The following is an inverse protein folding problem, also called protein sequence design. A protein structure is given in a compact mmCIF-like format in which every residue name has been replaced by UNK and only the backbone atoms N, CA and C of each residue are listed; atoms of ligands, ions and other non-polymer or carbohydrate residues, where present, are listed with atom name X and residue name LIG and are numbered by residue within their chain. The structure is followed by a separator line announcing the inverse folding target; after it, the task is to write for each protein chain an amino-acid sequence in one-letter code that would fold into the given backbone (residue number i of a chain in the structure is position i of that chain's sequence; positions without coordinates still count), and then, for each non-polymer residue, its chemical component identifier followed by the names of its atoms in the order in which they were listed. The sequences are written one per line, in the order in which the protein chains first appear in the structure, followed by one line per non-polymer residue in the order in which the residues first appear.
data_IF_530000159827
#
_entry.id   IF_530000159827
#
_cell.length_a   1.000
_cell.length_b   1.000
_cell.length_c   1.000
_cell.angle_alpha   90.00
_cell.angle_beta   90.00
_cell.angle_gamma   90.00
#
_symmetry.space_group_name_H-M   'P 1'
#
loop_
_entity.id
_entity.type
_entity.pdbx_description
1 polymer ?
#
# COMPACT_ATOMS: atom_id res chain seq x y z
N UNK A 1 3.49 9.23 -0.31
CA UNK A 1 2.39 9.54 -1.69
C UNK A 1 1.90 8.96 -1.10
N UNK A 2 0.21 9.76 -1.40
CA UNK A 2 -0.94 8.93 -1.26
C UNK A 2 -1.45 7.46 -2.05
N UNK A 3 -1.08 7.56 -2.93
CA UNK A 3 -1.21 6.31 -3.69
C UNK A 3 -0.59 5.37 -2.98
N UNK A 4 0.75 5.13 -1.92
CA UNK A 4 1.35 4.08 -1.46
C UNK A 4 0.17 3.69 0.14
N UNK A 5 -0.28 5.17 0.34
CA UNK A 5 -0.78 4.97 1.27
C UNK A 5 -2.42 4.03 1.68
N UNK A 6 -3.06 4.52 -0.05
CA UNK A 6 -4.05 3.39 -0.35
C UNK A 6 -3.84 2.27 -0.69
N UNK A 7 -2.83 1.87 -0.87
CA UNK A 7 -2.05 0.45 -1.06
C UNK A 7 -2.03 -0.09 -0.01
N UNK A 8 -1.00 0.46 0.39
CA UNK A 8 -0.98 -0.22 2.21
C UNK A 8 -2.22 -0.02 2.70
N UNK A 9 -3.30 0.59 3.23
CA UNK A 9 -4.76 0.77 3.64
C UNK A 9 -5.45 -0.49 2.64
N UNK A 10 -5.45 -0.73 1.30
CA UNK A 10 -6.37 -1.88 0.59
C UNK A 10 -5.57 -2.96 1.30
N UNK A 11 -4.05 -3.46 1.96
CA UNK A 11 -3.75 -4.21 1.94
C UNK A 11 -4.08 -4.65 4.04
N UNK A 12 -4.35 -3.90 4.60
CA UNK A 12 -5.05 -3.93 5.72
C UNK A 12 -6.01 -4.06 5.88
N UNK A 13 -6.91 -3.70 5.15
CA UNK A 13 -8.36 -3.81 5.07
C UNK A 13 -8.78 -5.06 4.72
N UNK A 14 -7.99 -5.61 3.85
CA UNK A 14 -8.22 -6.94 3.53
C UNK A 14 -7.72 -8.63 3.86
N UNK A 15 -6.82 -8.20 4.94
CA UNK A 15 -6.17 -8.80 6.09
C UNK A 15 -6.57 -8.88 7.28
N UNK A 16 -6.65 -8.06 7.62
CA UNK A 16 -6.53 -7.08 8.70
C UNK A 16 -5.24 -6.35 9.19
N UNK A 17 -5.74 -5.97 10.67
CA UNK A 17 -4.56 -5.02 10.90
C UNK A 17 -3.24 -5.47 11.20
N UNK A 18 -3.51 -6.56 12.32
CA UNK A 18 -2.69 -7.80 12.22
C UNK A 18 -1.53 -8.03 11.30
N UNK A 19 -2.32 -9.02 10.47
CA UNK A 19 -2.37 -9.99 9.43
C UNK A 19 -1.55 -8.49 8.10
N UNK A 20 -2.13 -7.80 7.80
CA UNK A 20 -1.94 -6.70 6.81
C UNK A 20 -0.80 -6.15 7.37
N UNK A 21 -0.14 -5.80 8.60
CA UNK A 21 0.99 -5.27 8.91
C UNK A 21 2.19 -6.24 9.27
N UNK A 22 1.45 -7.98 9.22
CA UNK A 22 2.56 -9.11 8.97
C UNK A 22 3.19 -9.38 7.89
N UNK A 23 2.55 -9.18 6.67
CA UNK A 23 2.90 -9.08 5.51
C UNK A 23 3.92 -7.97 4.80
N UNK A 24 2.98 -6.55 5.52
CA UNK A 24 3.98 -5.36 5.02
C UNK A 24 5.60 -5.82 5.47
N UNK A 25 5.55 -6.66 6.86
CA UNK A 25 7.12 -6.12 7.67
C UNK A 25 7.80 -7.77 7.07
N UNK A 26 6.94 -8.53 6.77
CA UNK A 26 7.85 -9.63 5.89
C UNK A 26 8.27 -9.17 4.94
N UNK A 27 7.23 -8.89 3.87
CA UNK A 27 7.78 -8.49 2.64
C UNK A 27 9.22 -7.01 2.86
N UNK A 28 9.15 -6.14 3.91
CA UNK A 28 10.36 -5.51 4.09
C UNK A 28 11.15 -5.85 4.06
N UNK A 29 11.96 -7.38 4.48
CA UNK A 29 13.19 -8.08 4.32
C UNK A 29 13.60 -8.18 3.14
N UNK A 30 12.75 -8.17 2.08
CA UNK A 30 13.19 -8.46 0.70
C UNK A 30 13.13 -6.93 -0.34
N UNK A 31 13.05 -5.82 0.31
CA UNK A 31 13.29 -4.40 -0.39
C UNK A 31 14.49 -3.99 -0.53
N UNK A 32 14.90 -3.70 -2.23
CA UNK A 32 15.74 -3.47 -2.67
C UNK A 32 16.01 -1.80 -1.34
N UNK A 33 15.08 -1.27 -2.15
CA UNK A 33 14.89 0.32 -1.66
C UNK A 33 13.32 1.06 -1.68
N UNK A 34 13.14 2.24 -1.06
CA UNK A 34 11.50 2.94 -0.76
C UNK A 34 11.77 3.78 -1.90
N UNK A 35 10.95 3.91 -2.34
CA UNK A 35 10.43 5.24 -3.87
C UNK A 35 9.74 6.72 -2.93
N UNK A 36 10.25 7.61 -3.20
CA UNK A 36 10.01 9.03 -2.43
C UNK A 36 8.36 9.33 -3.12
N UNK A 37 8.31 8.54 -4.52
CA UNK A 37 6.96 9.28 -5.63
C UNK A 37 7.13 7.66 -6.16
N UNK A 38 5.62 7.26 -6.13
CA UNK A 38 5.19 6.42 -6.89
C UNK A 38 5.62 6.26 -8.26
N UNK A 39 5.37 7.27 -8.94
CA UNK A 39 6.09 6.70 -10.66
C UNK A 39 7.38 5.85 -10.39
N UNK A 40 8.51 6.66 -9.90
CA UNK A 40 9.54 6.08 -9.48
C UNK A 40 9.92 4.48 -9.08
N UNK A 41 8.93 3.91 -8.76
CA UNK A 41 8.68 2.00 -8.62
C UNK A 41 9.21 1.95 -9.85
N UNK A 42 8.33 1.93 -11.19
CA UNK A 42 8.25 1.69 -11.75
C UNK A 42 9.50 2.00 -12.92
N UNK A 43 9.92 2.94 -13.10
CA UNK A 43 11.10 3.39 -13.44
C UNK A 43 12.73 2.16 -12.70
N UNK A 44 12.58 1.99 -11.71
CA UNK A 44 13.31 1.34 -10.93
C UNK A 44 13.68 -0.27 -11.24
N UNK A 45 12.32 -0.83 -11.60
CA UNK A 45 12.05 -2.47 -12.59
C UNK A 45 12.99 -1.95 -13.67
N UNK A 46 12.22 -0.62 -14.63
CA UNK A 46 13.19 -1.11 -15.71
C UNK A 46 14.35 -0.64 -15.81
N UNK A 47 15.01 -0.56 -14.67
CA UNK A 47 16.59 0.21 -14.60
C UNK A 47 17.17 -1.04 -14.13
N UNK A 48 16.77 -1.92 -13.61
CA UNK A 48 17.27 -3.09 -13.30
C UNK A 48 17.46 -3.15 -11.86
N UNK A 49 17.02 -2.03 -11.35
CA UNK A 49 17.43 -2.02 -10.10
C UNK A 49 16.37 -2.61 -8.46
N UNK A 50 15.08 -3.30 -9.21
CA UNK A 50 14.70 -4.25 -8.50
C UNK A 50 13.81 -5.02 -9.60
N UNK A 51 13.39 -6.48 -9.07
CA UNK A 51 12.79 -7.35 -9.67
C UNK A 51 11.45 -7.30 -10.38
N UNK A 52 10.76 -6.96 -8.66
CA UNK A 52 9.32 -6.90 -9.22
C UNK A 52 8.93 -5.33 -7.80
N UNK A 53 8.06 -4.62 -8.01
CA UNK A 53 7.16 -3.60 -6.92
C UNK A 53 5.61 -3.34 -7.39
N UNK A 54 4.90 -3.08 -6.29
CA UNK A 54 3.74 -2.15 -6.17
C UNK A 54 3.58 -1.26 -7.00
N UNK A 55 2.40 -1.25 -8.12
CA UNK A 55 2.41 -0.41 -9.12
C UNK A 55 1.16 -0.17 -9.35
N UNK A 56 0.61 1.08 -9.59
CA UNK A 56 -0.25 1.55 -10.19
C UNK A 56 -0.75 0.85 -12.07
N UNK A 57 -1.46 0.78 -12.10
CA UNK A 57 -1.75 0.42 -13.83
C UNK A 57 -1.47 1.84 -14.74
N UNK A 58 -1.76 3.15 -14.05
CA UNK A 58 -1.65 3.38 -15.12
C UNK A 58 0.18 4.06 -15.18
N UNK A 59 0.68 3.88 -14.12
CA UNK A 59 2.27 4.15 -14.59
C UNK A 59 3.01 2.72 -14.80
N UNK A 60 2.44 1.53 -14.83
CA UNK A 60 2.72 0.52 -15.12
C UNK A 60 2.14 0.00 -17.39
N UNK A 61 1.30 0.69 -17.79
CA UNK A 61 0.89 0.30 -18.84
C UNK A 61 1.97 1.47 -19.50
N UNK A 62 2.44 2.74 -19.48
CA UNK A 62 3.87 3.46 -19.85
C UNK A 62 4.42 2.42 -20.28
N UNK A 63 4.81 1.48 -19.76
CA UNK A 63 6.52 0.86 -19.56
C UNK A 63 5.67 -0.54 -20.37
N UNK A 64 5.04 -0.87 -20.51
CA UNK A 64 4.74 -2.28 -21.49
C UNK A 64 4.75 -2.34 -22.92
N UNK A 65 5.23 -1.02 -23.58
CA UNK A 65 5.60 -0.92 -24.85
C UNK A 65 7.19 -2.14 -24.99
N UNK A 66 8.04 -2.22 -23.52
CA UNK A 66 9.04 -3.42 -23.19
C UNK A 66 8.81 -4.49 -22.84
N UNK A 67 9.37 -5.48 -24.17
CA UNK A 67 8.45 -6.99 -24.13
C UNK A 67 8.83 -7.62 -22.75
N UNK A 68 10.05 -6.95 -22.27
CA UNK A 68 10.91 -7.29 -21.00
C UNK A 68 10.44 -7.24 -19.42
N UNK A 69 8.60 -6.20 -19.83
CA UNK A 69 8.08 -5.99 -18.58
C UNK A 69 6.93 -6.36 -18.94
N UNK A 70 6.20 -7.11 -17.76
CA UNK A 70 4.81 -7.00 -17.31
C UNK A 70 4.14 -6.75 -15.84
N UNK A 71 2.97 -6.83 -15.96
CA UNK A 71 2.11 -6.25 -14.90
C UNK A 71 1.18 -6.90 -14.57
N UNK A 72 0.57 -7.50 -13.20
CA UNK A 72 -0.25 -8.30 -13.25
C UNK A 72 -1.23 -7.68 -11.98
N UNK A 73 -2.39 -7.73 -12.14
CA UNK A 73 -3.31 -7.44 -10.69
C UNK A 73 -3.29 -8.92 -9.51
N UNK A 74 -2.62 -8.58 -8.66
CA UNK A 74 -3.61 -9.38 -7.39
C UNK A 74 -4.91 -9.79 -7.39
N UNK A 75 -5.00 -11.08 -6.89
CA UNK A 75 -6.42 -11.59 -7.00
C UNK A 75 -7.21 -10.55 -6.12
N UNK A 76 -7.29 -9.82 -5.42
CA UNK A 76 -8.05 -9.19 -4.64
C UNK A 76 -7.73 -7.24 -4.41
N UNK A 77 -7.09 -6.80 -6.21
CA UNK A 77 -6.39 -5.58 -5.92
C UNK A 77 -7.84 -4.67 -5.56
N UNK A 78 -7.33 -3.64 -5.20
CA UNK A 78 -8.88 -2.62 -4.61
C UNK A 78 -8.68 -1.28 -6.00
N UNK A 79 -9.94 -1.14 -5.88
CA UNK A 79 -10.22 0.12 -7.10
C UNK A 79 -10.15 1.30 -6.01
N UNK A 80 -9.62 2.30 -6.52
CA UNK A 80 -9.33 3.50 -6.27
C UNK A 80 -10.39 4.81 -7.43
N UNK A 81 -11.78 5.44 -7.20
CA UNK A 81 -11.49 6.15 -8.24
C UNK A 81 -11.08 7.59 -8.24
N UNK A 82 -11.14 7.73 -9.62
CA UNK A 82 -10.80 9.37 -9.57
C UNK A 82 -12.15 10.31 -9.38
N UNK A 83 -11.70 11.33 -8.24
CA UNK A 83 -12.80 11.72 -7.99
C UNK A 83 -12.62 13.43 -8.65
N UNK A 84 -13.65 14.12 -8.88
CA UNK A 84 -14.17 15.29 -9.59
C UNK A 84 -15.18 16.18 -8.78
N UNK A 85 -15.10 17.12 -7.92
CA UNK A 85 -15.49 18.25 -7.75
C UNK A 85 -15.89 19.68 -7.58
N UNK A 86 -16.78 20.10 -7.60
CA UNK A 86 -16.95 21.84 -7.94
C UNK A 86 -16.30 22.42 -6.52
N UNK A 87 -15.53 23.38 -6.27
CA UNK A 87 -14.95 24.27 -5.51
C UNK A 87 -16.43 25.21 -4.44
N UNK A 88 -16.22 24.87 -3.54
CA UNK A 88 -17.71 25.91 -3.02
C UNK A 88 -18.12 27.02 -3.66
N UNK A 89 -16.68 27.65 -3.56
CA UNK A 89 -16.80 29.40 -4.32
C UNK A 89 -16.52 29.65 -5.43
N UNK A 90 -16.80 28.32 -6.29
CA UNK A 90 -16.60 28.68 -7.97
C UNK A 90 -17.54 29.76 -8.60
N UNK A 91 -16.67 30.72 -9.44
CA UNK A 91 -17.49 31.88 -10.00
C UNK A 91 -17.87 31.03 -11.04
N UNK A 92 -17.96 29.98 -11.88
CA UNK A 92 -18.36 29.07 -12.63
C UNK A 92 -18.80 27.82 -12.25
N UNK A 93 -19.61 27.69 -11.37
CA UNK A 93 -20.35 26.76 -10.51
C UNK A 93 -21.49 25.81 -12.04
N UNK A 94 -22.14 26.49 -12.76
CA UNK A 94 -22.94 26.08 -13.47
C UNK A 94 -22.33 24.70 -14.87
N UNK A 95 -21.07 26.16 -15.10
CA UNK A 95 -20.07 25.58 -16.68
C UNK A 95 -19.44 24.32 -15.54
N UNK A 96 -18.88 23.88 -14.43
CA UNK A 96 -18.24 22.94 -13.69
C UNK A 96 -19.08 21.55 -13.93
N UNK A 97 -20.93 21.96 -13.48
CA UNK A 97 -21.33 20.96 -13.39
C UNK A 97 -21.69 20.39 -14.66
N UNK A 98 -21.67 21.51 -15.79
CA UNK A 98 -22.19 20.66 -17.46
C UNK A 98 -20.59 19.74 -17.50
N UNK A 99 -19.60 20.19 -17.42
CA UNK A 99 -18.16 19.50 -17.29
C UNK A 99 -18.19 18.22 -16.42
N UNK A 100 -18.42 17.77 -15.24
CA UNK A 100 -18.94 17.17 -14.64
C UNK A 100 -19.92 15.91 -15.42
N UNK A 101 -20.97 16.20 -15.73
CA UNK A 101 -21.93 15.15 -16.59
C UNK A 101 -21.46 14.96 -18.03
N UNK A 102 -20.49 16.13 -18.72
CA UNK A 102 -20.12 15.34 -20.08
C UNK A 102 -19.21 14.09 -19.40
N UNK A 103 -18.29 14.16 -18.52
CA UNK A 103 -17.26 13.34 -18.02
C UNK A 103 -18.14 11.80 -17.84
N UNK A 104 -19.32 12.36 -17.17
CA UNK A 104 -20.26 11.13 -17.08
C UNK A 104 -21.13 10.33 -17.50
N UNK A 105 -21.14 11.10 -19.12
CA UNK A 105 -21.57 10.88 -19.73
C UNK A 105 -21.48 9.05 -20.75
N UNK A 106 -21.62 8.63 -21.60
CA UNK A 106 -21.87 7.37 -22.68
C UNK A 106 -20.10 8.36 -23.33
N UNK A 107 -20.71 9.43 -23.84
CA UNK A 107 -19.52 9.90 -24.81
C UNK A 107 -18.18 10.26 -23.51
N UNK A 108 -18.04 11.11 -22.98
CA UNK A 108 -17.36 11.24 -22.00
C UNK A 108 -16.72 9.84 -21.73
N UNK A 109 -16.92 8.66 -20.86
CA UNK A 109 -16.54 7.71 -20.64
C UNK A 109 -15.96 6.66 -21.46
N UNK A 110 -16.61 6.60 -22.81
CA UNK A 110 -16.06 5.86 -24.22
C UNK A 110 -14.60 6.86 -24.03
N UNK A 111 -14.42 8.15 -24.43
CA UNK A 111 -13.11 8.69 -24.52
C UNK A 111 -12.24 8.07 -23.33
N UNK A 112 -12.63 8.39 -21.91
CA UNK A 112 -11.49 7.81 -20.96
C UNK A 112 -11.07 6.43 -21.29
N UNK A 113 -12.14 5.17 -21.61
CA UNK A 113 -11.68 4.12 -21.76
C UNK A 113 -10.70 4.18 -22.65
N UNK A 114 -10.67 4.85 -23.80
CA UNK A 114 -9.76 4.66 -25.22
C UNK A 114 -8.89 5.40 -25.36
N UNK A 115 -8.49 6.32 -23.95
CA UNK A 115 -7.11 6.98 -23.92
C UNK A 115 -6.03 6.10 -23.16
N UNK A 116 -5.05 5.97 -23.95
CA UNK A 116 -4.52 5.33 -22.93
C UNK A 116 -3.43 5.58 -21.65
N UNK A 117 -3.97 5.90 -20.78
CA UNK A 117 -4.08 6.67 -19.55
C UNK A 117 -3.86 4.96 -18.49
N UNK A 118 -4.08 4.13 -18.71
CA UNK A 118 -4.13 2.79 -18.55
C UNK A 118 -5.87 2.77 -17.03
N UNK A 119 -6.29 3.73 -17.24
CA UNK A 119 -7.38 4.34 -16.52
C UNK A 119 -8.58 3.11 -17.19
N UNK A 120 -9.47 3.01 -16.40
CA UNK A 120 -11.11 2.12 -16.37
C UNK A 120 -12.24 3.79 -16.57
N UNK A 121 -13.36 3.11 -17.11
CA UNK A 121 -14.25 3.98 -17.20
C UNK A 121 -14.95 3.47 -15.78
N UNK A 122 -15.79 4.04 -15.23
CA UNK A 122 -16.73 3.57 -14.51
C UNK A 122 -18.12 2.97 -15.15
N UNK A 123 -18.34 3.54 -16.03
CA UNK A 123 -19.23 2.62 -16.86
C UNK A 123 -18.72 0.99 -17.18
N UNK A 124 -19.77 0.32 -17.25
CA UNK A 124 -19.13 -1.29 -17.79
C UNK A 124 -18.86 -1.14 -19.45
N UNK A 125 -17.54 -1.61 -20.07
CA UNK A 125 -16.88 -1.60 -20.84
C UNK A 125 -17.78 -3.29 -21.53
N UNK A 126 -17.64 -2.69 -23.05
CA UNK A 126 -18.67 -3.73 -24.17
C UNK A 126 -17.98 -5.15 -24.10
N UNK A 127 -18.13 -6.20 -24.11
CA UNK A 127 -17.64 -7.38 -23.61
C UNK A 127 -16.80 -8.17 -24.97
N UNK A 128 -16.61 -7.38 -25.65
CA UNK A 128 -15.74 -7.81 -26.82
C UNK A 128 -14.63 -7.16 -26.61
N UNK A 129 -14.41 -6.50 -25.07
CA UNK A 129 -13.01 -5.33 -25.11
C UNK A 129 -12.09 -6.43 -24.60
N UNK A 130 -11.11 -6.21 -24.88
CA UNK A 130 -9.90 -6.63 -23.94
C UNK A 130 -9.86 -6.73 -22.48
N UNK A 131 -10.25 -5.37 -22.12
CA UNK A 131 -10.23 -4.70 -20.66
C UNK A 131 -11.54 -5.32 -20.28
N UNK A 132 -12.71 -5.28 -20.30
CA UNK A 132 -13.99 -5.80 -20.10
C UNK A 132 -13.87 -7.00 -18.51
N UNK A 133 -13.14 -8.46 -18.88
CA UNK A 133 -13.21 -9.00 -17.82
C UNK A 133 -12.45 -8.94 -16.72
N UNK A 134 -10.89 -7.79 -16.88
CA UNK A 134 -10.36 -7.62 -15.97
C UNK A 134 -10.98 -6.04 -15.17
N UNK A 135 -11.73 -5.60 -15.69
CA UNK A 135 -13.03 -4.52 -15.07
C UNK A 135 -13.48 -4.91 -14.16
N UNK A 136 -14.60 -6.18 -14.79
CA UNK A 136 -15.45 -6.84 -13.99
C UNK A 136 -14.62 -7.41 -12.81
N UNK A 137 -13.37 -7.57 -13.19
CA UNK A 137 -12.62 -8.84 -11.14
C UNK A 137 -12.71 -7.17 -10.68
N UNK A 138 -12.10 -6.38 -11.23
CA UNK A 138 -11.70 -4.67 -10.38
C UNK A 138 -12.86 -4.26 -9.43
N UNK A 139 -14.15 -3.93 -10.28
CA UNK A 139 -15.01 -3.72 -9.74
C UNK A 139 -16.17 -4.24 -8.61
N UNK A 140 -15.63 -5.62 -9.23
CA UNK A 140 -16.47 -6.92 -7.90
C UNK A 140 -15.79 -6.85 -6.56
N UNK A 141 -14.85 -6.32 -6.67
CA UNK A 141 -13.87 -5.92 -5.13
C UNK A 141 -14.42 -5.34 -4.16
N UNK A 142 -14.66 -5.49 -3.54
CA UNK A 142 -15.12 -4.76 -2.14
C UNK A 142 -14.93 -3.24 -1.49
N UNK A 143 -15.98 -2.54 -1.49
CA UNK A 143 -15.23 -1.18 -1.50
C UNK A 143 -14.55 -0.80 0.00
N UNK A 144 -13.47 -0.02 -0.36
CA UNK A 144 -12.78 0.56 0.72
C UNK A 144 -13.26 1.68 1.57
N UNK A 145 -12.91 1.49 2.69
CA UNK A 145 -13.43 2.45 3.78
C UNK A 145 -12.69 3.51 3.88
N UNK A 146 -13.02 4.58 2.95
CA UNK A 146 -11.89 5.91 2.84
C UNK A 146 -12.50 6.47 4.05
N UNK A 147 -13.46 6.57 5.10
CA UNK A 147 -13.36 7.59 6.33
C UNK A 147 -12.30 7.12 7.24
N UNK A 148 -12.30 5.56 6.96
CA UNK A 148 -11.17 5.16 7.62
C UNK A 148 -9.64 5.05 7.23
N UNK A 149 -9.18 5.27 5.94
CA UNK A 149 -7.96 5.25 5.47
C UNK A 149 -7.91 7.05 5.71
N UNK A 150 -8.68 8.01 5.33
CA UNK A 150 -8.11 8.92 5.59
C UNK A 150 -7.66 9.47 7.64
N UNK A 151 -8.90 8.51 8.37
CA UNK A 151 -8.64 8.76 9.87
C UNK A 151 -7.26 8.31 10.28
N UNK A 152 -6.69 6.90 9.54
CA UNK A 152 -5.70 6.00 9.83
C UNK A 152 -4.42 6.87 9.37
N UNK A 153 -4.20 8.20 8.13
CA UNK A 153 -3.51 8.42 7.45
C UNK A 153 -1.79 8.45 8.63
N UNK A 154 -2.37 9.44 9.35
CA UNK A 154 -1.15 10.02 10.46
C UNK A 154 -0.56 8.58 10.89
N UNK A 155 -1.31 7.92 11.41
CA UNK A 155 -0.48 6.56 12.35
C UNK A 155 -0.25 5.81 11.23
N UNK A 156 -1.07 5.43 10.47
CA UNK A 156 -0.21 4.52 8.98
C UNK A 156 1.36 5.05 9.08
N UNK A 157 1.27 5.97 8.27
CA UNK A 157 2.15 6.87 7.61
C UNK A 157 3.55 6.77 9.09
N UNK A 158 3.40 7.49 10.14
CA UNK A 158 4.57 6.94 11.42
C UNK A 158 4.70 5.70 11.46
N UNK A 159 3.39 4.70 11.42
CA UNK A 159 3.86 2.81 12.08
C UNK A 159 4.90 2.77 10.92
N UNK A 160 4.48 3.26 9.67
CA UNK A 160 5.05 2.53 8.64
C UNK A 160 6.58 2.67 8.56
N UNK A 161 7.03 4.37 8.37
CA UNK A 161 8.30 4.91 8.80
C UNK A 161 9.16 4.21 10.29
N UNK A 162 8.33 4.50 11.42
CA UNK A 162 9.43 3.85 12.84
C UNK A 162 9.56 1.90 12.37
N UNK A 163 8.33 1.48 11.67
CA UNK A 163 8.26 0.12 11.94
C UNK A 163 9.44 -0.41 10.54
N UNK A 164 9.86 -0.02 9.10
CA UNK A 164 9.94 -0.40 7.75
C UNK A 164 11.04 0.85 7.63
N UNK A 165 10.89 2.30 7.51
CA UNK A 165 11.57 3.11 6.15
C UNK A 165 13.18 3.36 7.06
N UNK A 166 12.82 3.97 8.65
CA UNK A 166 13.97 3.82 9.51
C UNK A 166 14.65 2.81 9.54
N UNK A 167 14.44 1.59 10.02
CA UNK A 167 14.98 0.47 9.94
C UNK A 167 15.19 -0.69 8.81
N UNK A 168 14.85 0.19 7.71
CA UNK A 168 15.30 -1.08 6.63
C UNK A 168 16.27 -2.07 6.67
N UNK A 169 17.68 -1.65 7.05
CA UNK A 169 18.85 -2.06 6.71
C UNK A 169 18.72 -3.49 8.06
N UNK A 170 17.89 -2.90 9.27
CA UNK A 170 17.99 -4.12 10.32
C UNK A 170 17.34 -4.55 9.68
N UNK A 171 16.27 -4.71 9.38
CA UNK A 171 14.92 -5.65 9.25
C UNK A 171 15.70 -6.40 8.22
N UNK A 172 16.32 -6.08 7.08
CA UNK A 172 16.73 -7.09 6.12
C UNK A 172 17.75 -7.66 6.14
N UNK A 173 18.65 -7.86 7.51
CA UNK A 173 20.06 -8.33 8.39
C UNK A 173 18.34 -9.46 8.87
N UNK A 174 17.69 -9.04 10.06
CA UNK A 174 17.00 -10.03 10.70
C UNK A 174 16.18 -10.73 9.98
N UNK A 175 15.97 -10.67 9.03
CA UNK A 175 15.27 -11.67 7.58
C UNK A 175 15.90 -12.46 7.29
N UNK A 176 17.25 -12.33 6.65
CA UNK A 176 18.06 -13.17 6.08
C UNK A 176 18.70 -13.81 7.56
N UNK A 177 18.63 -13.46 8.71
CA UNK A 177 19.67 -14.04 10.13
C UNK A 177 18.87 -15.37 9.87
N UNK A 178 16.78 -14.77 10.09
CA UNK A 178 15.79 -16.31 10.22
C UNK A 178 15.52 -16.97 8.84
N UNK A 179 15.71 -16.58 7.72
CA UNK A 179 15.54 -17.62 6.29
C UNK A 179 16.67 -18.55 6.74
N UNK A 180 18.40 -17.85 7.05
CA UNK A 180 19.28 -19.38 6.98
C UNK A 180 19.13 -19.78 8.21
N UNK A 181 18.44 -19.35 9.50
CA UNK A 181 18.24 -20.67 10.65
C UNK A 181 16.97 -21.69 10.08
N UNK A 182 16.18 -21.23 9.42
CA UNK A 182 15.30 -22.00 8.87
C UNK A 182 15.43 -22.77 7.79
N UNK A 183 15.97 -22.40 7.21
CA UNK A 183 17.13 -23.30 5.66
C UNK A 183 18.21 -24.45 6.05
N UNK A 184 18.55 -23.79 7.34
CA UNK A 184 19.26 -24.98 8.18
C UNK A 184 18.88 -26.06 9.06
N UNK A 185 17.44 -25.27 9.71
CA UNK A 185 16.91 -26.28 10.41
C UNK A 185 15.34 -27.44 9.71
N UNK A 186 15.68 -26.70 8.74
CA UNK A 186 14.58 -27.18 7.72
C UNK A 186 13.40 -27.48 8.09
N UNK A 187 12.91 -26.38 9.09
CA UNK A 187 11.55 -25.94 9.74
C UNK A 187 11.27 -24.89 9.88
N UNK A 188 9.90 -24.46 9.92
CA UNK A 188 9.86 -22.47 10.30
C UNK A 188 10.00 -22.53 11.65
N UNK A 189 9.95 -21.40 12.06
CA UNK A 189 10.79 -20.61 13.14
C UNK A 189 9.34 -19.10 13.88
N UNK A 190 8.29 -20.09 13.84
CA UNK A 190 6.95 -19.26 14.11
C UNK A 190 6.88 -18.28 15.03
N UNK A 191 7.77 -18.39 16.53
CA UNK A 191 7.84 -17.45 17.33
C UNK A 191 8.63 -15.95 17.23
N UNK A 192 10.25 -16.49 16.52
CA UNK A 192 10.77 -15.55 15.86
C UNK A 192 10.38 -14.70 14.59
N UNK A 193 9.63 -15.78 13.50
CA UNK A 193 9.01 -14.65 13.05
C UNK A 193 7.40 -13.80 13.55
N UNK A 194 7.24 -14.03 14.72
CA UNK A 194 6.48 -13.19 15.57
C UNK A 194 7.12 -12.08 16.19
N UNK A 195 7.96 -11.82 16.67
CA UNK A 195 8.62 -10.72 17.01
C UNK A 195 9.06 -9.65 16.07
N UNK A 196 9.19 -10.60 14.67
CA UNK A 196 10.01 -9.65 13.22
C UNK A 196 8.20 -9.24 12.94
N UNK A 197 7.17 -9.66 12.90
CA UNK A 197 6.12 -9.04 12.23
C UNK A 197 5.08 -8.62 13.15
N UNK A 198 4.94 -8.53 14.84
CA UNK A 198 4.08 -7.88 15.63
C UNK A 198 4.09 -6.18 15.43
N UNK A 199 3.41 -5.99 15.67
CA UNK A 199 3.21 -4.15 15.69
C UNK A 199 2.35 -4.13 16.94
N UNK A 200 3.32 -2.73 17.72
CA UNK A 200 2.87 -2.21 19.17
C UNK A 200 0.75 -2.01 19.35
N UNK A 201 -0.15 -1.57 18.49
CA UNK A 201 -1.21 -1.03 18.35
C UNK A 201 -1.93 -2.20 17.72
N UNK A 202 -3.35 -2.59 18.50
CA UNK A 202 -3.95 -3.19 17.95
C UNK A 202 -5.09 -3.07 16.86
N UNK A 203 -6.43 -3.75 16.32
CA UNK A 203 -6.87 -3.42 15.16
C UNK A 203 -8.14 -2.50 16.15
N UNK A 204 -8.40 -2.62 17.04
CA UNK A 204 -9.30 -1.11 18.07
C UNK A 204 -8.88 -0.61 18.05
N UNK A 205 -7.80 -0.18 18.94
CA UNK A 205 -7.13 1.33 18.59
C UNK A 205 -6.86 1.71 17.73
N UNK A 206 -6.64 0.98 16.61
CA UNK A 206 -6.05 1.82 14.56
C UNK A 206 -7.35 2.08 14.73
N UNK A 207 -8.68 1.61 15.04
CA UNK A 207 -10.29 2.08 14.44
C UNK A 207 -10.39 3.23 15.16
N UNK A 208 -10.24 3.88 16.30
CA UNK A 208 -10.17 4.73 17.74
C UNK A 208 -10.36 5.95 17.08
N UNK A 209 -11.60 6.56 16.59
CA UNK A 209 -11.48 7.98 16.11
C UNK A 209 -10.99 9.16 17.25
N UNK A 210 -11.18 8.94 18.37
CA UNK A 210 -10.51 9.87 19.38
C UNK A 210 -9.19 9.66 19.43
N UNK A 211 -8.54 8.81 19.70
CA UNK A 211 -6.98 8.30 19.91
C UNK A 211 -6.85 8.81 18.60
N UNK A 212 -7.19 8.46 17.20
CA UNK A 212 -6.33 8.41 15.82
C UNK A 212 -6.37 10.31 15.96
N UNK A 213 -7.22 10.89 16.13
CA UNK A 213 -7.58 12.51 16.41
C UNK A 213 -6.26 13.27 17.14
N UNK A 214 -5.51 12.40 18.20
CA UNK A 214 -4.41 12.91 18.75
C UNK A 214 -3.37 13.18 18.03
N UNK A 215 -2.97 11.78 16.92
CA UNK A 215 -1.59 12.36 16.11
C UNK A 215 -1.75 13.94 15.84
N UNK A 216 -2.87 14.59 15.52
CA UNK A 216 -2.95 16.01 15.28
C UNK A 216 -2.04 16.58 16.11
N UNK A 217 -1.49 15.75 17.43
CA UNK A 217 -0.84 16.71 18.28
C UNK A 217 0.81 16.09 17.99
N UNK A 218 1.66 17.24 18.04
CA UNK A 218 2.91 17.17 17.81
C UNK A 218 3.33 16.40 18.71
N UNK A 219 3.16 16.67 20.26
CA UNK A 219 4.19 15.72 21.20
C UNK A 219 3.59 14.61 21.60
N UNK A 220 2.44 14.28 21.17
CA UNK A 220 1.71 13.25 21.38
C UNK A 220 1.98 11.86 20.47
N UNK A 221 2.20 12.52 19.04
CA UNK A 221 2.61 11.99 17.78
C UNK A 221 4.22 11.25 18.29
N UNK A 222 5.03 12.89 18.30
CA UNK A 222 6.58 12.04 18.80
C UNK A 222 6.68 10.81 19.78
N UNK A 223 5.83 11.23 21.39
CA UNK A 223 5.53 10.14 22.13
C UNK A 223 5.32 8.63 21.50
N UNK A 224 4.45 8.51 20.85
CA UNK A 224 4.06 7.02 19.84
C UNK A 224 5.07 6.79 19.05
N UNK A 225 5.73 7.35 18.02
CA UNK A 225 7.07 7.51 17.56
C UNK A 225 8.56 6.68 18.35
N UNK A 226 8.40 7.50 19.84
CA UNK A 226 9.58 7.15 20.63
C UNK A 226 9.02 5.50 21.71
N UNK A 227 8.00 5.43 21.90
CA UNK A 227 7.55 3.97 22.37
C UNK A 227 7.90 2.85 21.17
N UNK A 228 6.89 3.41 20.08
CA UNK A 228 7.14 2.36 18.99
C UNK A 228 8.68 1.91 18.54
N UNK A 229 9.82 3.01 18.56
CA UNK A 229 10.78 2.69 18.59
C UNK A 229 11.38 1.95 19.22
N UNK A 230 11.13 1.85 20.55
CA UNK A 230 11.51 1.02 21.65
C UNK A 230 11.18 0.02 21.40
N UNK A 231 9.92 -0.29 21.31
CA UNK A 231 8.84 -1.64 21.05
C UNK A 231 9.92 -2.44 20.19
N UNK A 232 9.99 -1.97 19.17
CA UNK A 232 10.36 -2.63 17.21
C UNK A 232 12.06 -2.66 17.72
N UNK A 233 13.05 -2.11 18.27
CA UNK A 233 14.12 -2.57 19.07
C UNK A 233 14.12 -3.61 20.01
N UNK A 234 13.21 -3.76 21.27
CA UNK A 234 13.14 -4.93 21.58
C UNK A 234 13.35 -5.80 21.04
N UNK A 235 11.71 -6.17 20.48
CA UNK A 235 11.23 -7.57 19.49
C UNK A 235 12.76 -7.84 18.63
N UNK A 236 13.33 -7.25 17.96
CA UNK A 236 14.31 -7.20 17.08
C UNK A 236 15.88 -7.98 17.80
N UNK A 237 15.92 -7.45 19.27
CA UNK A 237 16.93 -8.06 19.91
C UNK A 237 16.43 -9.20 20.59
N UNK A 238 15.30 -9.17 21.32
CA UNK A 238 14.85 -10.69 21.21
C UNK A 238 15.00 -12.35 19.99
N UNK A 239 14.55 -11.17 19.22
CA UNK A 239 14.87 -12.25 17.65
C UNK A 239 15.94 -12.69 17.39
N UNK A 240 17.25 -11.97 17.53
CA UNK A 240 18.44 -11.98 17.64
C UNK A 240 18.69 -12.79 18.63
N UNK A 241 18.78 -12.89 19.56
CA UNK A 241 18.73 -13.48 20.83
C UNK A 241 18.52 -14.82 20.55
N UNK A 242 17.36 -15.16 19.98
CA UNK A 242 17.06 -16.49 19.97
C UNK A 242 17.02 -17.08 18.93
N UNK A 243 17.44 -16.29 17.91
CA UNK A 243 18.24 -17.07 16.46
C UNK A 243 19.97 -17.92 16.74
N UNK A 244 20.35 -16.62 18.13
CA UNK A 244 21.75 -17.12 18.31
C UNK A 244 22.06 -18.39 19.30
N UNK A 245 20.69 -18.65 20.14
CA UNK A 245 20.73 -20.08 20.90
C UNK A 245 20.48 -21.14 20.17
N UNK A 246 20.14 -20.81 18.80
CA UNK A 246 19.86 -22.08 17.65
C UNK A 246 21.47 -22.62 16.83
N UNK A 247 22.30 -21.73 17.58
CA UNK A 247 23.44 -21.95 16.79
C UNK A 247 24.42 -23.06 16.37
#
# INVERSE_FOLDING_TARGET
SDTNHLMVESLLQQKGWEEGWATLLASAGNLVTISSRSFGVADKIKSGLGVAGPVIDNYANLLLNDPHLVFSYFPRSAVSPTYVAVLKNSQHASEARRFIRYLLSPEGQRILADANTGKYPVTQLAPDNPRAAQQAMLMNQPALNYRLILKRQRLVQRMFDTAISFRLAQLKDAWRALYSAEARLKRPLPEIRALLTSVPIDARRSEDEAWLAQFDNKSFAEQQMMEWQLWFLKNQRQAIAKLEELK
#
